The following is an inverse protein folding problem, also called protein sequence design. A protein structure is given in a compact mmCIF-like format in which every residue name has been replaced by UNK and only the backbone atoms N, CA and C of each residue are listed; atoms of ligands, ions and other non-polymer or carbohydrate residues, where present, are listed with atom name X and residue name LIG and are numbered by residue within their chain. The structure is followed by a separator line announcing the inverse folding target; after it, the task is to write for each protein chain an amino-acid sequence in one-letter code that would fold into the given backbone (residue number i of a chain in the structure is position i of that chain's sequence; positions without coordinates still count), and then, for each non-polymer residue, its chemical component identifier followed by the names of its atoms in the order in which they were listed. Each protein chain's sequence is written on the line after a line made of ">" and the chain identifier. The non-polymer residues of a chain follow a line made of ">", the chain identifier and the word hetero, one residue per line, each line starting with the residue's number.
data_IF_213440733057
#
_entry.id   IF_213440733057
#
_cell.length_a   1.000
_cell.length_b   1.000
_cell.length_c   1.000
_cell.angle_alpha   90.00
_cell.angle_beta   90.00
_cell.angle_gamma   90.00
#
_symmetry.space_group_name_H-M   'P 1'
#
loop_
_entity.id
_entity.type
_entity.pdbx_description
1 polymer ?
#
# COMPACT_ATOMS: atom_id res chain seq x y z
N UNK A 1 -2.47 -14.52 14.16
CA UNK A 1 -1.85 -13.16 14.86
C UNK A 1 -3.06 -12.11 14.19
N UNK A 2 -3.20 -12.27 12.68
CA UNK A 2 -4.16 -11.44 12.05
C UNK A 2 -5.50 -11.79 13.16
N UNK A 3 -6.00 -13.19 13.15
CA UNK A 3 -7.40 -13.41 13.82
C UNK A 3 -7.10 -13.10 15.79
N UNK A 4 -5.69 -12.80 16.08
CA UNK A 4 -5.65 -12.13 17.31
C UNK A 4 -5.73 -11.03 17.32
N UNK A 5 -4.42 -10.10 16.61
CA UNK A 5 -4.83 -8.44 16.20
C UNK A 5 -6.47 -8.13 16.04
N UNK A 6 -6.94 -8.94 14.82
CA UNK A 6 -8.18 -8.63 14.86
C UNK A 6 -9.34 -8.51 15.98
N UNK A 7 -8.74 -9.52 16.97
CA UNK A 7 -9.75 -9.85 18.38
C UNK A 7 -9.32 -8.85 19.24
N UNK A 8 -8.01 -7.42 18.77
CA UNK A 8 -7.72 -6.61 19.98
C UNK A 8 -8.94 -5.45 19.63
N UNK A 9 -10.12 -5.98 20.57
CA UNK A 9 -11.00 -5.34 20.90
C UNK A 9 -11.15 -4.40 21.16
N UNK A 10 -10.90 -2.97 21.87
CA UNK A 10 -10.32 -1.76 22.90
C UNK A 10 -9.47 -2.26 23.93
N UNK A 11 -8.95 -1.26 24.45
CA UNK A 11 -8.25 -1.10 25.48
C UNK A 11 -9.11 -1.52 26.53
N UNK A 12 -8.77 -1.71 27.46
CA UNK A 12 -7.19 -2.74 27.99
C UNK A 12 -7.04 -3.51 27.01
N UNK A 13 -6.62 -3.64 25.85
CA UNK A 13 -7.16 -4.08 24.73
C UNK A 13 -6.61 -4.84 23.76
N UNK A 14 -5.03 -4.65 24.02
CA UNK A 14 -3.71 -5.36 23.31
C UNK A 14 -4.23 -6.76 24.41
N UNK A 15 -4.69 -7.87 24.08
CA UNK A 15 -3.43 -8.91 24.53
C UNK A 15 -2.08 -8.33 24.68
N UNK A 16 -1.96 -7.73 26.53
CA UNK A 16 -0.45 -7.22 26.57
C UNK A 16 0.44 -8.29 26.13
N UNK A 17 0.56 -9.68 26.50
CA UNK A 17 0.73 -10.87 26.17
C UNK A 17 1.53 -10.82 24.26
N UNK A 18 0.27 -10.29 23.64
CA UNK A 18 0.81 -10.18 22.50
C UNK A 18 1.94 -8.86 22.14
N UNK A 19 1.69 -8.06 22.79
CA UNK A 19 2.74 -7.06 22.21
C UNK A 19 4.09 -7.48 22.89
N UNK A 20 4.09 -7.65 24.06
CA UNK A 20 5.28 -8.19 24.88
C UNK A 20 5.74 -9.48 23.86
N UNK A 21 5.18 -10.50 23.40
CA UNK A 21 5.88 -11.42 21.98
C UNK A 21 6.31 -10.71 21.40
N UNK A 22 4.97 -9.81 20.23
CA UNK A 22 5.59 -9.57 19.27
C UNK A 22 7.20 -8.53 19.39
N UNK A 23 6.63 -6.86 20.23
CA UNK A 23 7.84 -5.96 20.22
C UNK A 23 8.77 -6.71 21.65
N UNK A 24 8.26 -6.93 22.62
CA UNK A 24 9.23 -7.27 23.45
C UNK A 24 9.91 -8.35 23.18
N UNK A 25 9.61 -9.14 22.78
CA UNK A 25 10.76 -10.96 22.41
C UNK A 25 10.95 -10.60 20.57
N UNK A 26 10.38 -10.07 20.32
CA UNK A 26 10.70 -10.63 18.98
C UNK A 26 11.48 -9.65 17.88
N UNK A 27 11.24 -8.58 19.12
CA UNK A 27 12.19 -6.82 18.59
C UNK A 27 11.11 -6.06 16.82
N UNK A 28 10.05 -6.63 16.67
CA UNK A 28 9.46 -6.66 15.29
C UNK A 28 8.90 -5.11 15.60
N UNK A 29 9.78 -4.30 14.45
CA UNK A 29 9.61 -2.74 14.34
C UNK A 29 8.69 -1.82 13.38
N UNK A 30 7.87 -2.98 12.40
CA UNK A 30 6.65 -2.64 11.92
C UNK A 30 5.32 -3.34 12.08
N UNK A 31 4.54 -2.71 12.04
CA UNK A 31 2.95 -3.60 12.70
C UNK A 31 2.09 -2.62 11.33
N UNK A 32 1.08 -3.50 10.78
CA UNK A 32 0.02 -2.98 9.40
C UNK A 32 -1.17 -3.64 9.66
N UNK A 33 -2.03 -2.75 8.87
CA UNK A 33 -3.54 -3.29 8.86
C UNK A 33 -4.06 -2.27 9.61
N UNK A 34 -5.70 -2.48 9.17
CA UNK A 34 -6.96 -2.20 10.06
C UNK A 34 -7.18 -2.92 11.06
N UNK A 35 -7.12 -1.74 12.87
CA UNK A 35 -7.61 -2.36 13.61
C UNK A 35 -9.15 -3.03 13.56
N UNK A 36 -8.90 -4.35 13.93
CA UNK A 36 -10.75 -4.90 14.12
C UNK A 36 -10.71 -5.50 12.61
N UNK A 37 -10.81 -5.00 12.01
CA UNK A 37 -10.41 -5.59 10.32
C UNK A 37 -11.52 -4.89 9.85
N UNK A 38 -12.26 -3.81 9.68
CA UNK A 38 -12.89 -2.71 10.09
C UNK A 38 -12.37 -1.56 10.12
N UNK A 39 -12.90 -0.38 9.52
CA UNK A 39 -12.43 0.65 9.62
C UNK A 39 -12.88 1.41 10.63
N UNK A 40 -12.01 2.37 11.18
CA UNK A 40 -11.88 2.70 12.77
C UNK A 40 -12.38 4.40 12.61
N UNK A 41 -12.37 4.91 13.75
CA UNK A 41 -12.09 6.38 13.68
C UNK A 41 -10.65 6.52 13.95
N UNK A 42 -9.90 7.90 13.83
CA UNK A 42 -8.87 8.58 13.87
C UNK A 42 -8.91 8.43 15.72
N UNK A 43 -9.26 8.43 16.18
CA UNK A 43 -8.65 8.21 17.61
C UNK A 43 -8.48 7.09 17.84
N UNK A 44 -9.44 6.09 17.45
CA UNK A 44 -8.82 4.32 17.59
C UNK A 44 -7.51 4.18 16.99
N UNK A 45 -7.14 4.73 15.94
CA UNK A 45 -6.12 4.56 15.23
C UNK A 45 -4.91 5.50 16.07
N UNK A 46 -5.07 6.50 16.50
CA UNK A 46 -4.22 7.31 17.43
C UNK A 46 -3.79 6.55 18.72
N UNK A 47 -4.99 5.67 19.49
CA UNK A 47 -5.00 4.84 20.68
C UNK A 47 -3.93 3.81 20.81
N UNK A 48 -4.25 2.52 19.32
CA UNK A 48 -3.69 1.71 19.04
C UNK A 48 -1.84 2.24 18.63
N UNK A 49 -1.97 3.41 17.62
CA UNK A 49 -0.39 3.05 17.38
C UNK A 49 0.37 3.79 18.96
N UNK A 50 -0.04 5.00 19.56
CA UNK A 50 0.31 5.28 20.92
C UNK A 50 1.20 4.58 21.66
N UNK A 51 0.06 3.28 21.96
CA UNK A 51 0.77 1.70 22.78
C UNK A 51 1.49 1.10 22.17
N UNK A 52 1.57 1.01 20.80
CA UNK A 52 2.74 0.31 19.70
C UNK A 52 3.97 1.07 20.10
N UNK A 53 4.21 2.17 19.69
CA UNK A 53 4.99 3.09 19.86
C UNK A 53 5.67 3.16 21.06
N UNK A 54 5.09 3.31 22.46
CA UNK A 54 5.04 3.47 23.55
C UNK A 54 6.01 2.02 23.89
N UNK A 55 5.60 0.84 23.78
CA UNK A 55 6.36 -0.56 23.75
C UNK A 55 7.19 -0.49 22.91
N UNK A 56 7.16 -0.25 21.20
CA UNK A 56 8.38 -0.48 20.90
C UNK A 56 9.55 0.74 21.22
N UNK A 57 9.35 1.77 21.89
CA UNK A 57 10.48 2.88 22.67
C UNK A 57 10.75 2.44 23.46
N UNK A 58 9.90 1.51 24.68
CA UNK A 58 10.55 1.06 25.92
C UNK A 58 11.58 -0.28 25.58
N UNK A 59 10.96 -1.29 24.46
CA UNK A 59 11.70 -2.44 24.01
C UNK A 59 13.14 -2.37 23.23
N UNK A 60 12.58 -1.69 22.43
CA UNK A 60 13.61 -1.35 21.19
C UNK A 60 14.51 -0.02 21.24
N UNK A 61 13.84 0.83 22.00
CA UNK A 61 14.48 2.24 21.55
C UNK A 61 14.65 2.54 20.09
N UNK A 62 13.31 2.60 19.46
CA UNK A 62 13.28 2.43 17.97
C UNK A 62 12.07 2.62 17.83
N UNK A 63 11.12 3.77 17.12
CA UNK A 63 10.09 3.72 16.97
C UNK A 63 9.41 2.79 16.17
N UNK A 64 8.28 2.40 16.24
CA UNK A 64 7.59 1.16 15.04
C UNK A 64 6.92 2.20 13.67
N UNK A 65 7.04 1.69 12.67
CA UNK A 65 6.27 2.07 11.29
C UNK A 65 4.95 1.35 11.61
N UNK A 66 4.12 2.21 11.13
CA UNK A 66 2.98 1.67 10.35
C UNK A 66 2.43 1.77 9.35
N UNK A 67 2.36 0.48 8.92
CA UNK A 67 1.50 0.60 7.81
C UNK A 67 0.22 0.39 7.28
N UNK A 68 -0.52 0.99 6.05
CA UNK A 68 -1.96 0.75 5.73
C UNK A 68 -2.16 0.62 4.74
N UNK A 69 -2.56 0.50 3.75
CA UNK A 69 -3.58 0.22 2.56
C UNK A 69 -4.84 1.18 2.24
N UNK A 70 -4.30 2.69 2.03
CA UNK A 70 -5.19 3.80 1.68
C UNK A 70 -4.86 4.27 0.08
N UNK A 71 -5.51 3.25 -0.77
CA UNK A 71 -5.61 3.37 -1.82
C UNK A 71 -5.81 4.29 -2.63
N UNK A 72 -7.80 5.03 -2.02
CA UNK A 72 -8.03 6.04 -3.23
C UNK A 72 -8.88 7.22 -1.78
N UNK A 73 -7.80 7.61 -1.28
CA UNK A 73 -7.88 8.22 -0.08
C UNK A 73 -7.80 7.35 1.64
N UNK A 74 -8.06 8.17 2.96
CA UNK A 74 -8.10 7.80 3.62
C UNK A 74 -8.87 6.58 4.17
N UNK A 75 -9.39 5.15 2.82
CA UNK A 75 -10.35 4.71 2.93
C UNK A 75 -10.60 3.68 3.88
N UNK A 76 -9.40 3.55 4.87
CA UNK A 76 -9.74 2.23 6.08
C UNK A 76 -10.19 3.53 7.25
N UNK A 77 -10.71 4.50 7.33
CA UNK A 77 -10.61 5.21 7.96
C UNK A 77 -12.09 6.13 8.40
N UNK A 78 -13.02 6.46 9.36
CA UNK A 78 -14.22 6.72 9.05
C UNK A 78 -14.23 8.61 9.03
N UNK A 79 -15.05 8.84 8.39
CA UNK A 79 -14.83 10.17 8.08
C UNK A 79 -14.42 10.82 6.85
N UNK A 80 -13.40 10.02 6.83
CA UNK A 80 -12.56 10.24 6.00
C UNK A 80 -12.77 10.73 4.72
N UNK A 81 -12.14 11.53 3.95
CA UNK A 81 -12.46 11.68 2.17
C UNK A 81 -12.30 9.94 1.54
N UNK A 82 -13.14 10.28 0.82
CA UNK A 82 -12.52 9.17 -0.59
C UNK A 82 -12.27 9.33 -1.55
N UNK A 83 -11.93 8.79 -2.39
CA UNK A 83 -11.55 9.27 -4.13
C UNK A 83 -11.73 8.39 -4.95
N UNK A 84 -12.23 8.68 -6.24
CA UNK A 84 -12.13 7.58 -7.60
C UNK A 84 -11.52 6.49 -7.30
N UNK A 85 -11.48 5.93 -7.72
CA UNK A 85 -10.19 4.52 -8.10
C UNK A 85 -8.92 4.66 -8.82
N UNK A 86 -8.08 4.35 -9.12
CA UNK A 86 -6.82 4.66 -9.75
C UNK A 86 -7.50 4.63 -11.19
N UNK A 87 -7.82 3.96 -11.90
CA UNK A 87 -8.17 3.81 -13.10
C UNK A 87 -9.13 5.17 -13.45
N UNK A 88 -10.45 5.60 -12.63
CA UNK A 88 -11.12 6.97 -12.78
C UNK A 88 -10.07 8.03 -12.84
N UNK A 89 -9.57 7.91 -11.46
CA UNK A 89 -8.43 9.42 -11.62
C UNK A 89 -7.45 9.61 -12.95
N UNK A 90 -7.12 8.19 -13.50
CA UNK A 90 -6.37 8.11 -15.19
C UNK A 90 -7.20 8.48 -15.90
N UNK A 91 -8.47 8.39 -15.91
CA UNK A 91 -9.53 8.71 -16.83
C UNK A 91 -9.68 10.25 -17.10
N UNK A 92 -9.30 10.91 -15.91
CA UNK A 92 -9.44 12.36 -16.00
C UNK A 92 -8.83 13.24 -16.28
N UNK A 93 -7.41 12.35 -16.67
CA UNK A 93 -6.21 12.94 -17.31
C UNK A 93 -5.73 14.30 -16.43
N UNK A 94 -6.03 14.12 -15.07
CA UNK A 94 -5.54 15.86 -14.53
C UNK A 94 -4.78 15.81 -13.36
N UNK A 95 -3.47 15.55 -13.26
CA UNK A 95 -2.37 15.16 -13.00
C UNK A 95 -2.33 16.07 -12.11
N UNK A 96 -2.80 17.35 -11.96
CA UNK A 96 -2.42 17.99 -10.07
C UNK A 96 -3.76 17.55 -9.48
N UNK A 97 -5.12 17.30 -10.18
CA UNK A 97 -6.12 16.50 -9.25
C UNK A 97 -5.64 15.52 -8.44
N UNK A 98 -4.93 14.44 -9.53
CA UNK A 98 -4.03 13.11 -8.24
C UNK A 98 -3.61 14.05 -7.50
N UNK A 99 -2.97 14.71 -7.76
CA UNK A 99 -1.71 15.27 -6.75
C UNK A 99 -2.35 15.71 -5.69
N UNK A 100 -3.37 16.36 -5.68
CA UNK A 100 -4.22 17.22 -4.72
C UNK A 100 -5.30 16.23 -3.58
N UNK A 101 -5.56 15.08 -4.64
CA UNK A 101 -6.29 13.90 -4.28
C UNK A 101 -5.05 13.04 -3.13
N UNK A 102 -3.82 12.66 -3.49
CA UNK A 102 -2.96 11.85 -2.78
C UNK A 102 -2.21 13.07 -1.60
N UNK A 103 -1.90 14.41 -1.77
CA UNK A 103 -2.18 15.13 -0.35
C UNK A 103 -3.20 15.07 0.59
N UNK A 104 -4.22 15.02 0.17
CA UNK A 104 -5.43 14.97 0.89
C UNK A 104 -5.51 13.77 1.75
N UNK A 105 -5.03 12.50 1.06
CA UNK A 105 -5.45 11.19 1.67
C UNK A 105 -4.02 11.06 2.94
N UNK A 106 -2.67 11.44 2.40
CA UNK A 106 -1.54 11.91 3.18
C UNK A 106 -1.77 12.62 3.91
N UNK A 107 -2.54 13.42 4.23
CA UNK A 107 -2.59 14.62 5.96
C UNK A 107 -3.91 13.75 6.79
N UNK A 108 -5.20 13.61 6.01
CA UNK A 108 -6.16 12.41 6.81
C UNK A 108 -5.57 11.06 7.31
N UNK A 109 -4.48 10.64 6.39
CA UNK A 109 -3.72 9.28 6.95
C UNK A 109 -3.01 9.46 7.96
N UNK A 110 -2.43 10.94 7.85
CA UNK A 110 -1.46 10.85 9.08
C UNK A 110 -2.18 11.83 10.51
N UNK A 111 -3.51 12.28 10.04
CA UNK A 111 -4.25 12.40 11.40
C UNK A 111 -4.52 11.35 12.08
N UNK A 112 -4.35 9.94 11.46
CA UNK A 112 -4.70 9.07 11.99
C UNK A 112 -3.20 8.25 12.68
N UNK A 113 -2.16 9.33 12.66
CA UNK A 113 -0.92 8.64 13.05
C UNK A 113 -0.33 7.72 12.48
N UNK A 114 -0.97 7.04 11.60
CA UNK A 114 -0.25 6.42 9.85
C UNK A 114 0.68 7.10 9.34
N UNK A 115 2.04 6.61 9.47
CA UNK A 115 3.05 7.72 8.56
C UNK A 115 3.15 6.63 7.35
N UNK A 116 2.55 5.66 6.96
CA UNK A 116 2.94 4.71 5.73
C UNK A 116 1.77 4.45 4.96
N UNK A 117 2.09 4.60 3.81
CA UNK A 117 0.96 3.68 2.71
C UNK A 117 1.36 2.52 1.81
N UNK A 118 0.72 1.85 1.39
CA UNK A 118 0.67 0.77 0.38
C UNK A 118 -0.31 1.15 -1.12
N UNK A 119 0.41 2.25 -1.07
CA UNK A 119 0.04 3.06 -2.69
C UNK A 119 1.16 4.20 -3.22
N UNK A 120 1.23 4.89 -4.65
CA UNK A 120 0.10 4.22 -5.24
C UNK A 120 0.46 2.29 -6.18
N UNK A 121 -1.08 1.82 -6.49
CA UNK A 121 -0.79 1.24 -7.40
C UNK A 121 -0.54 0.98 -9.07
N UNK A 122 0.67 0.72 -9.44
CA UNK A 122 1.36 1.39 -10.42
C UNK A 122 1.25 0.16 -12.07
N UNK A 123 0.53 -1.07 -11.44
CA UNK A 123 0.24 -1.78 -12.02
C UNK A 123 -0.35 -1.41 -13.53
N UNK A 124 -0.40 -2.24 -14.34
CA UNK A 124 -0.45 -1.85 -15.96
C UNK A 124 -1.63 -2.80 -16.52
N UNK A 125 -2.86 -2.53 -15.80
CA UNK A 125 -4.13 -3.41 -16.07
C UNK A 125 -4.30 -3.09 -17.57
N UNK A 126 -3.33 -4.51 -18.48
CA UNK A 126 -3.62 -4.69 -19.74
C UNK A 126 -4.41 -6.18 -20.12
N UNK A 127 -4.83 -6.83 -18.87
CA UNK A 127 -5.92 -8.38 -19.16
C UNK A 127 -6.90 -7.53 -18.64
N UNK A 128 -8.12 -7.20 -18.99
CA UNK A 128 -9.16 -6.78 -18.43
C UNK A 128 -9.89 -7.87 -17.64
N UNK A 129 -9.23 -9.17 -17.65
CA UNK A 129 -9.43 -10.38 -16.73
C UNK A 129 -9.13 -10.17 -15.21
N UNK A 130 -8.12 -9.68 -15.15
CA UNK A 130 -7.11 -9.47 -13.70
C UNK A 130 -8.04 -8.68 -13.03
N UNK A 131 -8.52 -9.03 -11.55
CA UNK A 131 -9.68 -8.57 -10.63
C UNK A 131 -8.97 -7.44 -10.45
N UNK A 132 -7.84 -7.09 -10.33
CA UNK A 132 -7.25 -5.75 -9.02
C UNK A 132 -7.25 -4.41 -10.65
N UNK A 133 -7.31 -4.61 -12.02
CA UNK A 133 -7.44 -3.83 -12.84
C UNK A 133 -7.65 -2.62 -12.39
N UNK A 134 -9.02 -2.39 -11.60
CA UNK A 134 -9.22 -1.02 -11.56
C UNK A 134 -8.37 -0.06 -10.38
N UNK A 135 -7.70 -1.09 -9.34
CA UNK A 135 -6.55 -0.09 -8.50
C UNK A 135 -5.81 0.59 -9.52
N UNK A 136 -5.14 0.45 -10.50
CA UNK A 136 -4.04 0.90 -11.31
C UNK A 136 -4.43 1.88 -11.82
N UNK A 137 -3.92 2.59 -12.70
CA UNK A 137 -3.84 3.85 -13.57
C UNK A 137 -4.00 3.53 -14.84
N UNK A 138 -4.14 2.13 -15.17
CA UNK A 138 -4.50 1.59 -16.33
C UNK A 138 -3.49 0.80 -16.97
N UNK A 139 -3.72 1.03 -18.25
CA UNK A 139 -3.09 0.34 -19.48
C UNK A 139 -1.98 0.79 -19.93
N UNK A 140 -1.72 2.36 -20.32
CA UNK A 140 -0.96 2.90 -20.67
C UNK A 140 0.12 3.05 -19.89
N UNK A 141 1.66 2.84 -20.11
CA UNK A 141 2.61 3.08 -19.26
C UNK A 141 3.20 4.35 -19.24
N UNK A 142 2.91 5.31 -20.09
CA UNK A 142 3.19 6.78 -20.07
C UNK A 142 1.93 7.55 -18.46
N UNK A 143 0.83 7.26 -19.07
CA UNK A 143 -0.29 7.15 -17.96
C UNK A 143 -0.19 7.18 -16.54
N UNK A 144 0.32 5.85 -16.73
CA UNK A 144 0.42 5.45 -15.44
C UNK A 144 1.81 6.15 -14.78
N UNK A 145 2.86 6.02 -15.59
CA UNK A 145 3.83 6.84 -15.20
C UNK A 145 3.77 8.27 -14.59
N UNK A 146 2.72 9.35 -15.14
CA UNK A 146 2.11 11.05 -15.08
C UNK A 146 1.91 10.48 -13.92
N UNK A 147 0.58 9.99 -13.63
CA UNK A 147 -0.19 9.81 -12.90
C UNK A 147 0.60 9.32 -11.24
N UNK A 148 1.27 8.65 -11.43
CA UNK A 148 1.91 7.25 -10.21
C UNK A 148 3.13 8.94 -9.93
N UNK A 149 3.55 9.51 -10.47
CA UNK A 149 4.45 10.93 -10.34
C UNK A 149 3.87 11.84 -9.38
N UNK A 150 2.33 12.17 -9.81
CA UNK A 150 1.82 12.81 -8.90
C UNK A 150 1.23 12.38 -7.49
N UNK A 151 0.94 10.99 -7.57
CA UNK A 151 0.40 10.40 -6.67
C UNK A 151 1.72 10.72 -5.84
N UNK A 152 3.16 10.32 -5.69
CA UNK A 152 4.61 10.24 -4.97
C UNK A 152 4.19 11.17 -4.49
N UNK A 153 4.51 12.10 -4.97
CA UNK A 153 4.45 13.78 -4.60
C UNK A 153 3.39 14.21 -3.71
N UNK A 154 1.92 14.23 -3.96
CA UNK A 154 1.17 14.10 -3.26
C UNK A 154 1.40 13.93 -1.68
N UNK A 155 1.55 12.16 -1.81
CA UNK A 155 1.33 11.50 -0.52
C UNK A 155 2.76 12.09 0.16
N UNK A 156 4.34 12.00 -0.11
CA UNK A 156 5.55 12.48 0.49
C UNK A 156 5.84 13.73 0.44
N UNK A 157 5.32 15.07 -0.33
CA UNK A 157 5.87 16.60 -0.71
C UNK A 157 6.66 16.14 -1.56
N UNK A 158 7.16 17.11 -1.60
CA UNK A 158 8.45 17.40 -2.61
C UNK A 158 9.79 17.51 -2.33
N UNK A 159 10.05 16.91 -1.30
CA UNK A 159 11.30 16.50 -0.45
C UNK A 159 11.58 15.07 0.01
N UNK A 160 11.75 14.24 -0.79
CA UNK A 160 12.15 12.55 -0.52
C UNK A 160 13.01 12.71 1.30
N UNK A 161 13.76 13.63 1.47
CA UNK A 161 14.40 13.18 2.26
C UNK A 161 14.44 13.61 3.92
N UNK A 162 13.18 14.47 3.63
CA UNK A 162 12.22 15.13 4.93
C UNK A 162 10.54 15.13 4.74
N UNK A 163 9.88 13.88 4.87
CA UNK A 163 8.54 13.78 5.18
C UNK A 163 7.82 14.72 6.15
N UNK A 164 7.34 15.44 5.73
CA UNK A 164 6.91 16.41 6.92
C UNK A 164 5.28 16.11 7.76
N UNK A 165 5.23 16.17 8.70
CA UNK A 165 3.78 16.35 9.16
C UNK A 165 2.42 15.95 8.56
N UNK A 166 1.73 16.55 8.01
CA UNK A 166 0.76 16.90 7.06
C UNK A 166 1.35 15.35 5.44
N UNK A 167 2.54 14.87 5.55
CA UNK A 167 2.48 14.09 4.51
C UNK A 167 3.14 12.48 5.23
N UNK A 168 2.77 11.70 4.57
CA UNK A 168 3.44 9.87 4.36
C UNK A 168 4.36 9.41 3.53
N UNK A 169 4.83 8.52 3.55
CA UNK A 169 5.59 7.54 2.63
C UNK A 169 4.71 6.97 1.75
N UNK A 170 4.82 6.98 0.67
CA UNK A 170 4.70 6.21 -0.61
C UNK A 170 4.88 4.75 -0.60
N UNK A 171 4.07 3.73 -1.13
CA UNK A 171 5.20 2.41 -0.92
C UNK A 171 4.88 2.50 -2.63
N UNK A 172 5.72 2.30 -3.51
CA UNK A 172 4.68 2.10 -4.96
C UNK A 172 4.71 0.26 -5.24
N UNK A 173 3.20 -0.05 -6.11
CA UNK A 173 3.22 -1.09 -5.85
C UNK A 173 2.42 -1.63 -7.75
N UNK A 174 2.74 -3.48 -7.74
CA UNK A 174 3.27 -4.04 -7.44
C UNK A 174 4.43 -4.23 -8.09
N UNK A 175 5.86 -4.24 -7.99
CA UNK A 175 6.99 -4.14 -8.75
C UNK A 175 7.14 -5.53 -9.34
N UNK A 176 7.28 -6.45 -10.82
CA UNK A 176 6.19 -5.25 -11.15
C UNK A 176 5.72 -6.46 -12.41
N UNK A 177 4.84 -6.08 -13.60
CA UNK A 177 3.94 -6.99 -14.50
C UNK A 177 2.99 -7.46 -13.64
N UNK A 178 2.35 -7.16 -12.68
CA UNK A 178 1.29 -8.04 -12.13
C UNK A 178 0.12 -7.80 -12.89
N UNK A 179 -0.19 -6.94 -13.58
CA UNK A 179 -1.75 -6.59 -14.40
C UNK A 179 -1.59 -7.19 -15.62
N UNK A 180 -0.73 -8.21 -15.83
CA UNK A 180 -0.56 -9.19 -16.91
C UNK A 180 -0.81 -10.82 -16.75
N UNK A 181 -1.13 -11.43 -16.37
CA UNK A 181 -1.27 -12.79 -15.92
C UNK A 181 -1.56 -13.64 -16.48
N UNK A 182 -1.10 -14.77 -17.59
CA UNK A 182 -1.28 -15.65 -18.26
C UNK A 182 -2.74 -15.91 -18.45
N UNK A 183 -3.49 -16.34 -16.73
CA UNK A 183 -4.14 -16.89 -16.69
C UNK A 183 -5.44 -15.78 -16.64
N UNK A 184 -5.12 -14.69 -16.49
CA UNK A 184 -6.15 -13.79 -16.39
C UNK A 184 -6.64 -13.88 -14.47
N UNK A 185 -5.88 -14.49 -13.75
CA UNK A 185 -6.56 -14.70 -12.30
C UNK A 185 -5.17 -13.99 -11.54
N UNK A 186 -5.98 -13.53 -10.66
CA UNK A 186 -4.98 -12.51 -9.74
C UNK A 186 -3.78 -13.81 -8.99
N UNK A 187 -2.42 -13.62 -8.77
CA UNK A 187 -1.55 -14.19 -7.92
C UNK A 187 -0.82 -15.30 -9.20
N UNK A 188 -1.33 -15.13 -10.42
CA UNK A 188 -0.86 -16.67 -10.98
C UNK A 188 0.18 -15.83 -11.79
N UNK A 189 1.01 -16.65 -12.61
CA UNK A 189 2.36 -16.46 -13.48
C UNK A 189 1.69 -15.30 -14.48
N UNK A 190 3.03 -14.84 -14.94
CA UNK A 190 2.87 -13.75 -16.11
C UNK A 190 4.17 -14.51 -17.08
N UNK A 191 4.18 -14.14 -18.31
CA UNK A 191 4.98 -14.26 -19.23
C UNK A 191 5.53 -12.95 -19.93
N UNK A 192 6.43 -12.29 -20.02
CA UNK A 192 7.03 -11.04 -20.23
C UNK A 192 8.17 -10.88 -20.48
N UNK A 193 8.62 -10.64 -21.76
CA UNK A 193 9.90 -10.61 -22.19
C UNK A 193 10.50 -9.67 -21.65
N UNK A 194 12.13 -9.66 -21.45
CA UNK A 194 12.56 -8.95 -20.82
C UNK A 194 12.52 -7.41 -21.34
N UNK A 195 12.34 -7.41 -22.71
CA UNK A 195 12.17 -5.99 -23.15
C UNK A 195 10.90 -5.58 -22.91
N UNK A 196 9.40 -5.90 -22.42
CA UNK A 196 8.60 -5.57 -22.61
C UNK A 196 8.89 -5.09 -21.29
N UNK A 197 9.19 -6.29 -20.17
CA UNK A 197 9.34 -5.86 -19.00
C UNK A 197 10.25 -4.47 -17.88
N UNK A 198 11.14 -4.21 -18.97
CA UNK A 198 11.96 -3.56 -19.42
C UNK A 198 11.27 -1.71 -19.56
N UNK A 199 10.45 -2.01 -20.73
CA UNK A 199 10.21 -0.64 -21.33
C UNK A 199 9.01 -0.16 -20.82
N UNK A 200 8.16 -1.40 -20.69
CA UNK A 200 7.01 -0.93 -20.56
C UNK A 200 6.42 -0.66 -19.02
N UNK A 201 6.43 -2.26 -18.16
CA UNK A 201 6.59 -2.35 -16.88
C UNK A 201 7.61 -1.90 -16.03
N UNK A 202 8.76 -1.65 -16.01
CA UNK A 202 9.23 -0.55 -15.35
C UNK A 202 9.20 0.54 -15.91
N UNK A 203 8.75 1.33 -16.63
CA UNK A 203 9.27 2.84 -16.77
C UNK A 203 7.96 3.10 -15.73
N UNK A 204 7.12 2.75 -15.05
CA UNK A 204 5.58 3.65 -14.39
C UNK A 204 6.82 3.67 -13.22
N UNK A 205 7.40 2.37 -12.43
CA UNK A 205 7.97 2.68 -11.18
C UNK A 205 9.29 3.55 -11.19
N UNK A 206 10.65 3.47 -12.07
CA UNK A 206 11.36 4.45 -12.61
C UNK A 206 11.08 5.98 -12.29
N UNK A 207 10.11 6.34 -13.26
CA UNK A 207 9.20 6.94 -12.96
C UNK A 207 8.87 7.87 -11.83
N UNK A 208 8.46 6.89 -10.90
CA UNK A 208 8.14 7.33 -9.64
C UNK A 208 9.18 7.42 -8.69
N UNK A 209 10.22 6.43 -8.73
CA UNK A 209 11.72 6.42 -8.10
C UNK A 209 12.06 7.38 -7.95
N UNK A 210 12.46 8.15 -9.36
CA UNK A 210 13.30 9.25 -9.51
C UNK A 210 12.04 10.34 -9.50
N UNK A 211 10.54 10.07 -8.65
CA UNK A 211 10.30 11.21 -7.98
C UNK A 211 10.41 11.35 -6.46
N UNK A 212 10.93 10.52 -6.16
CA UNK A 212 11.26 9.97 -4.78
C UNK A 212 10.64 8.92 -4.04
N UNK A 213 10.23 8.18 -4.62
CA UNK A 213 9.34 7.23 -4.02
C UNK A 213 10.61 6.37 -2.28
N UNK A 214 10.06 6.71 -1.55
CA UNK A 214 11.01 5.97 -0.58
C UNK A 214 10.71 4.66 -0.18
N UNK A 215 9.96 3.46 -0.36
CA UNK A 215 9.48 2.45 -0.51
C UNK A 215 8.81 1.61 -1.75
N UNK A 216 9.01 0.17 -2.14
CA UNK A 216 7.88 -0.41 -3.06
C UNK A 216 7.80 -1.53 -2.65
N UNK A 217 6.80 -1.96 -2.95
CA UNK A 217 6.06 -3.68 -2.38
C UNK A 217 6.74 -4.43 -3.72
N UNK A 218 6.85 -5.88 -3.34
CA UNK A 218 7.10 -6.43 -4.84
C UNK A 218 5.81 -7.56 -4.87
N UNK A 219 6.04 -7.62 -6.46
CA UNK A 219 4.39 -8.38 -6.90
C UNK A 219 4.71 -9.68 -6.11
N UNK A 220 3.35 -10.16 -6.21
CA UNK A 220 2.94 -11.59 -5.25
C UNK A 220 2.72 -12.25 -6.65
N UNK A 221 3.62 -12.74 -7.78
CA UNK A 221 3.65 -13.50 -8.55
C UNK A 221 4.76 -13.75 -9.48
N UNK A 222 4.85 -14.56 -10.35
CA UNK A 222 6.43 -14.85 -11.10
C UNK A 222 5.75 -14.57 -12.27
N UNK A 223 7.33 -14.62 -13.22
CA UNK A 223 7.72 -14.14 -14.22
C UNK A 223 8.21 -15.14 -15.41
N UNK A 224 7.87 -15.55 -15.80
CA UNK A 224 8.59 -16.58 -16.88
C UNK A 224 8.80 -17.87 -16.03
N UNK A 225 8.08 -18.23 -14.30
CA UNK A 225 8.41 -19.30 -13.22
C UNK A 225 9.51 -18.69 -12.35
N UNK A 226 10.04 -17.34 -12.39
CA UNK A 226 10.83 -16.73 -11.20
C UNK A 226 10.13 -16.01 -10.60
N UNK A 227 9.75 -16.23 -9.24
CA UNK A 227 8.97 -15.52 -8.64
C UNK A 227 9.55 -14.32 -8.58
N UNK A 228 9.27 -13.22 -8.01
CA UNK A 228 9.63 -11.94 -7.79
C UNK A 228 10.47 -11.56 -6.97
N UNK A 229 9.97 -11.97 -5.58
CA UNK A 229 10.64 -12.40 -4.22
C UNK A 229 12.12 -12.90 -4.02
N UNK A 230 12.47 -13.95 -5.32
CA UNK A 230 13.78 -13.98 -5.48
C UNK A 230 14.59 -13.95 -6.31
N UNK A 231 13.69 -12.92 -7.30
CA UNK A 231 14.44 -12.66 -8.12
C UNK A 231 15.41 -11.40 -7.71
N UNK A 232 17.14 -11.60 -7.47
CA UNK A 232 18.05 -11.16 -7.13
C UNK A 232 18.27 -9.95 -8.24
N UNK A 233 18.19 -10.36 -9.50
CA UNK A 233 18.91 -9.37 -10.78
C UNK A 233 17.66 -8.07 -10.62
N UNK A 234 16.34 -8.44 -10.07
CA UNK A 234 15.29 -7.33 -10.23
C UNK A 234 15.33 -6.44 -8.91
N UNK A 235 16.02 -7.46 -7.71
CA UNK A 235 15.65 -6.45 -6.90
C UNK A 235 16.88 -5.28 -6.07
N UNK A 236 17.81 -6.69 -6.54
CA UNK A 236 19.29 -5.78 -5.86
C UNK A 236 20.16 -5.82 -7.17
N UNK A 237 19.88 -6.02 -8.58
CA UNK A 237 20.56 -5.53 -9.41
C UNK A 237 20.20 -4.32 -10.28
N UNK A 238 18.87 -3.97 -10.68
CA UNK A 238 18.39 -3.05 -11.10
C UNK A 238 17.96 -2.20 -9.80
N UNK A 239 17.13 -2.31 -8.83
CA UNK A 239 16.95 -1.24 -8.17
C UNK A 239 18.29 -1.09 -7.19
N UNK A 240 18.83 -1.53 -6.62
CA UNK A 240 19.63 -1.14 -5.53
C UNK A 240 21.08 -0.94 -6.35
N UNK A 241 21.75 -1.75 -7.09
CA UNK A 241 23.33 -1.52 -7.99
C UNK A 241 22.62 -0.49 -9.13
N UNK A 242 22.47 -0.68 -10.11
CA UNK A 242 21.99 -0.04 -11.50
C UNK A 242 21.14 1.53 -11.21
N UNK A 243 20.37 1.60 -10.67
CA UNK A 243 19.91 3.25 -10.14
C UNK A 243 20.25 3.41 -8.37
N UNK A 244 20.97 2.51 -8.03
CA UNK A 244 21.54 3.61 -6.68
C UNK A 244 20.34 3.96 -5.80
N UNK A 245 19.52 3.05 -5.99
CA UNK A 245 18.28 3.47 -4.97
C UNK A 245 18.25 2.82 -3.76
N UNK A 246 17.91 3.88 -3.17
CA UNK A 246 18.44 4.00 -1.50
C UNK A 246 17.15 3.97 -0.67
N UNK A 247 15.71 3.54 -1.09
CA UNK A 247 14.39 3.10 -0.64
C UNK A 247 14.49 1.73 -0.17
N UNK A 248 13.57 1.23 0.48
CA UNK A 248 12.98 0.07 1.03
C UNK A 248 12.35 -0.74 0.36
N UNK A 249 12.44 -1.73 0.43
CA UNK A 249 11.97 -3.20 -0.56
C UNK A 249 11.18 -4.12 0.44
N UNK A 250 9.58 -4.11 0.37
CA UNK A 250 8.53 -4.74 1.23
C UNK A 250 8.17 -6.01 0.36
N UNK A 251 7.59 -6.94 1.23
CA UNK A 251 6.88 -8.15 0.45
C UNK A 251 5.63 -7.94 0.20
N UNK A 252 4.96 -8.33 -0.45
CA UNK A 252 3.85 -8.45 -0.72
C UNK A 252 2.96 -9.48 0.64
N UNK A 253 1.78 -9.92 0.93
CA UNK A 253 1.10 -10.70 1.89
C UNK A 253 1.43 -12.12 1.73
N UNK A 254 2.29 -11.99 3.02
CA UNK A 254 2.88 -13.62 2.87
C UNK A 254 3.66 -14.14 1.52
N UNK A 255 4.63 -13.25 0.74
CA UNK A 255 5.17 -14.05 -0.04
C UNK A 255 6.25 -14.40 0.31
N UNK A 256 6.89 -14.70 1.41
CA UNK A 256 8.38 -14.96 1.54
C UNK A 256 7.76 -16.79 1.84
N UNK A 257 6.65 -17.01 2.30
CA UNK A 257 6.40 -18.71 2.19
C UNK A 257 5.91 -18.98 1.15
N UNK A 258 5.00 -18.16 0.57
CA UNK A 258 4.74 -18.43 -0.99
C UNK A 258 5.83 -19.18 -2.06
N UNK A 259 6.99 -18.82 -1.61
CA UNK A 259 8.33 -19.63 -2.02
C UNK A 259 8.48 -20.81 -1.98
N UNK A 260 7.83 -20.95 -1.17
CA UNK A 260 7.63 -22.71 -0.44
C UNK A 260 6.42 -23.53 -1.19
N UNK A 261 5.17 -22.56 -0.19
CA UNK A 261 3.71 -23.16 -0.46
C UNK A 261 3.36 -23.19 -2.09
N UNK A 262 3.89 -21.89 -2.89
CA UNK A 262 3.17 -21.68 -4.19
C UNK A 262 4.06 -21.89 -4.89
N UNK A 263 4.92 -21.50 -4.83
CA UNK A 263 5.90 -21.30 -6.26
C UNK A 263 6.71 -22.76 -5.79
N UNK A 264 7.01 -23.21 -5.24
CA UNK A 264 7.45 -24.78 -4.78
C UNK A 264 8.97 -24.27 -5.33
N UNK A 265 9.56 -23.70 -5.48
CA UNK A 265 11.11 -23.03 -5.14
C UNK A 265 12.36 -23.32 -4.47
N UNK A 266 11.61 -23.16 -3.12
CA UNK A 266 12.13 -23.55 -1.54
C UNK A 266 11.43 -24.54 -0.99
N UNK A 267 12.59 -25.31 -0.85
CA UNK A 267 12.79 -26.60 0.02
C UNK A 267 12.13 -26.60 1.29
N UNK A 268 11.68 -25.79 2.04
CA UNK A 268 11.15 -25.06 3.34
C UNK A 268 11.06 -23.43 3.36
N UNK A 269 10.12 -23.30 4.45
CA UNK A 269 9.62 -22.03 5.17
C UNK A 269 11.28 -21.19 5.29
N UNK A 270 12.35 -22.09 6.19
CA UNK A 270 13.63 -21.35 6.20
C UNK A 270 14.45 -20.99 5.05
N UNK A 271 14.18 -21.87 3.95
CA UNK A 271 14.90 -21.49 3.03
C UNK A 271 14.01 -20.48 2.04
N UNK A 272 12.61 -20.76 2.02
CA UNK A 272 12.03 -19.42 1.39
C UNK A 272 12.67 -17.93 2.18
N UNK A 273 12.77 -17.83 3.43
CA UNK A 273 13.49 -16.90 3.51
C UNK A 273 15.16 -16.60 3.40
N UNK A 274 15.82 -17.56 3.45
CA UNK A 274 17.07 -17.19 2.96
C UNK A 274 17.03 -17.07 1.23
N UNK A 275 16.01 -17.15 0.84
CA UNK A 275 16.33 -17.11 -1.41
C UNK A 275 15.55 -15.12 -1.27
N UNK A 276 14.63 -15.16 -0.07
CA UNK A 276 14.27 -13.51 -0.47
C UNK A 276 15.27 -12.86 -0.04
N UNK A 277 15.22 -12.77 1.27
CA UNK A 277 16.83 -12.20 1.64
C UNK A 277 18.04 -11.58 0.79
N UNK A 278 18.70 -12.79 0.32
CA UNK A 278 19.35 -12.95 -0.10
C UNK A 278 19.22 -12.23 -1.87
N UNK A 279 17.91 -11.95 -2.17
CA UNK A 279 17.55 -11.47 -3.43
C UNK A 279 17.37 -10.09 -3.13
N UNK A 280 17.27 -9.41 -2.14
CA UNK A 280 17.37 -8.03 -1.46
C UNK A 280 16.00 -7.36 -1.08
N UNK A 281 15.16 -7.83 -0.32
CA UNK A 281 14.16 -7.94 0.37
C UNK A 281 14.43 -7.27 1.48
N UNK A 282 14.18 -6.21 1.87
CA UNK A 282 14.71 -5.20 3.20
C UNK A 282 13.49 -5.36 4.80
N UNK A 283 12.09 -5.54 4.09
CA UNK A 283 11.69 -5.74 5.18
C UNK A 283 10.35 -6.95 4.59
N UNK A 284 10.00 -7.72 5.77
CA UNK A 284 8.97 -9.27 5.42
C UNK A 284 7.30 -8.59 5.87
N UNK A 285 6.21 -8.70 4.77
CA UNK A 285 5.42 -8.97 5.38
C UNK A 285 4.71 -10.16 5.68
N UNK A 286 5.15 -10.83 6.80
CA UNK A 286 4.91 -12.12 7.37
C UNK A 286 3.33 -11.86 8.23
N UNK A 287 1.97 -11.80 8.00
CA UNK A 287 0.98 -11.39 9.38
C UNK A 287 0.49 -12.40 9.93
N UNK A 288 0.87 -13.21 10.36
CA UNK A 288 0.50 -14.24 10.70
C UNK A 288 1.43 -14.75 11.88
N UNK A 289 2.86 -14.94 11.67
CA UNK A 289 3.52 -15.81 12.42
C UNK A 289 4.97 -14.60 12.85
N UNK A 290 5.63 -15.61 13.78
CA UNK A 290 7.17 -14.67 14.05
C UNK A 290 7.79 -15.37 13.68
N UNK A 291 7.77 -16.48 12.65
CA UNK A 291 8.77 -17.75 12.34
C UNK A 291 10.03 -17.06 11.93
N UNK A 292 9.39 -16.52 11.10
CA UNK A 292 10.48 -15.96 10.27
C UNK A 292 11.59 -14.53 10.65
N UNK A 293 11.16 -14.39 11.96
CA UNK A 293 12.70 -13.80 12.76
C UNK A 293 13.69 -15.35 13.49
N UNK A 294 12.86 -16.30 13.63
CA UNK A 294 13.21 -17.38 14.42
C UNK A 294 14.45 -17.38 13.01
N UNK A 295 13.65 -17.88 11.97
CA UNK A 295 14.35 -18.32 10.30
C UNK A 295 15.66 -17.67 10.14
N UNK A 296 15.01 -16.17 10.15
CA UNK A 296 16.37 -15.31 9.94
C UNK A 296 17.96 -15.13 10.57
N UNK A 297 17.10 -15.32 11.90
CA UNK A 297 18.46 -15.27 13.01
C UNK A 297 19.28 -16.73 12.92
N UNK A 298 18.55 -17.85 12.57
CA UNK A 298 19.36 -18.81 12.32
C UNK A 298 20.18 -18.87 11.17
N UNK A 299 19.63 -18.12 9.68
CA UNK A 299 20.26 -18.34 8.74
C UNK A 299 21.43 -17.39 8.94
N UNK A 300 21.52 -16.25 9.54
CA UNK A 300 22.36 -15.27 9.68
C UNK A 300 23.79 -16.30 10.96
N UNK A 301 23.34 -16.80 11.96
CA UNK A 301 24.38 -17.77 12.64
C UNK A 301 24.73 -18.75 12.01
N UNK A 302 24.16 -19.54 10.53
CA UNK A 302 24.26 -20.45 9.85
C UNK A 302 25.16 -19.93 8.72
N UNK A 303 25.60 -18.75 8.48
CA UNK A 303 25.97 -17.82 7.42
C UNK A 303 25.50 -18.02 6.22
N UNK A 304 24.40 -18.47 6.00
CA UNK A 304 23.61 -18.43 5.21
C UNK A 304 23.09 -17.30 4.77
N UNK A 305 23.07 -15.97 5.39
CA UNK A 305 22.68 -14.75 5.13
C UNK A 305 23.84 -14.07 5.95
N UNK A 306 24.39 -13.03 5.05
CA UNK A 306 25.60 -12.66 5.62
C UNK A 306 25.14 -11.08 6.05
N UNK A 307 25.70 -10.70 7.13
CA UNK A 307 25.61 -9.31 8.15
C UNK A 307 25.41 -8.19 7.42
N UNK A 308 26.37 -8.24 6.48
CA UNK A 308 26.18 -6.83 5.57
C UNK A 308 24.84 -6.44 4.86
N UNK A 309 24.25 -8.04 4.21
CA UNK A 309 22.44 -8.21 3.77
C UNK A 309 21.76 -7.73 5.12
N UNK A 310 21.86 -8.21 6.02
CA UNK A 310 21.18 -7.31 7.18
C UNK A 310 21.21 -5.91 7.58
N UNK A 311 22.97 -5.48 7.41
CA UNK A 311 22.53 -4.07 7.66
C UNK A 311 22.51 -3.43 6.52
N UNK A 312 22.44 -3.79 5.31
CA UNK A 312 22.20 -2.71 4.03
C UNK A 312 20.32 -2.90 4.70
N UNK A 313 19.49 -4.03 4.58
CA UNK A 313 18.03 -4.37 5.01
C UNK A 313 17.35 -3.12 6.37
N UNK A 314 18.24 -3.02 7.45
CA UNK A 314 18.70 -2.61 8.76
C UNK A 314 18.49 -0.70 8.11
N UNK A 315 19.26 -0.58 7.63
CA UNK A 315 19.80 1.25 7.13
C UNK A 315 18.84 1.77 6.35
N UNK A 316 17.94 1.05 5.60
CA UNK A 316 17.06 1.37 4.71
C UNK A 316 15.75 1.80 5.20
N UNK A 317 14.82 0.38 6.24
CA UNK A 317 14.39 0.34 7.09
C UNK A 317 14.61 1.91 8.28
N UNK A 318 15.91 1.71 8.89
CA UNK A 318 16.10 3.39 9.68
C UNK A 318 16.12 4.66 9.14
N UNK A 319 16.19 4.45 7.34
CA UNK A 319 16.47 5.51 6.65
C UNK A 319 14.46 6.30 6.33
N UNK A 320 14.22 5.52 6.32
CA UNK A 320 13.09 5.54 6.15
C UNK A 320 11.67 6.10 7.30
N UNK A 321 12.41 5.15 8.41
CA UNK A 321 11.91 5.99 9.93
C UNK A 321 12.30 7.26 10.01
N UNK A 322 14.01 7.76 10.03
CA UNK A 322 14.02 9.05 10.26
C UNK A 322 13.51 9.69 9.29
N UNK A 323 13.06 9.25 7.65
CA UNK A 323 12.82 10.79 6.96
C UNK A 323 11.50 10.91 6.77
N UNK A 324 10.57 10.10 8.06
CA UNK A 324 9.16 10.34 8.42
C UNK A 324 9.27 10.71 9.16
N UNK A 325 10.62 11.13 10.34
CA UNK A 325 10.70 12.04 11.64
C UNK A 325 10.04 11.35 12.52
N UNK A 326 10.04 10.08 12.63
CA UNK A 326 9.56 8.85 13.76
C UNK A 326 10.67 8.86 14.80
N UNK A 327 11.70 9.09 14.83
CA UNK A 327 12.64 9.41 16.09
C UNK A 327 12.53 11.06 16.68
N UNK A 328 12.40 11.64 16.03
CA UNK A 328 11.87 13.27 16.55
C UNK A 328 10.70 13.25 17.28
N UNK A 329 9.80 12.17 16.23
CA UNK A 329 8.33 12.76 16.80
C UNK A 329 7.39 11.41 16.93
N UNK A 330 8.07 10.30 17.51
CA UNK A 330 7.46 8.93 17.62
C UNK A 330 5.79 9.11 18.08
N UNK A 331 5.14 10.30 18.71
CA UNK A 331 3.68 10.62 18.82
C UNK A 331 3.55 11.63 18.35
N UNK A 332 1.77 11.87 17.91
CA UNK A 332 1.36 12.76 16.89
C UNK A 332 -0.24 13.02 17.57
N UNK A 333 -0.17 14.42 17.88
CA UNK A 333 -1.21 15.50 18.07
C UNK A 333 -2.44 15.51 17.12
N UNK A 334 -3.13 14.22 16.79
CA UNK A 334 -4.72 14.63 16.32
C UNK A 334 -5.04 16.02 16.03
N UNK A 335 -5.55 16.52 16.58
CA UNK A 335 -5.91 17.88 16.94
C UNK A 335 -5.75 18.82 15.94
N UNK A 336 -4.44 18.47 15.48
CA UNK A 336 -3.62 19.59 14.60
C UNK A 336 -4.32 19.11 13.16
N UNK A 337 -4.70 18.21 13.04
CA UNK A 337 -5.67 18.09 11.64
C UNK A 337 -6.96 18.81 11.72
N UNK A 338 -7.17 19.76 11.95
CA UNK A 338 -8.20 20.75 11.89
C UNK A 338 -9.22 20.00 10.31
N UNK A 339 -8.86 19.86 9.49
CA UNK A 339 -9.46 19.64 7.35
C UNK A 339 -9.69 18.25 7.83
N UNK A 340 -9.30 17.52 8.57
CA UNK A 340 -9.83 16.11 8.83
C UNK A 340 -11.52 15.82 8.35
N UNK A 341 -11.85 15.36 7.13
CA UNK A 341 -13.39 14.84 6.73
C UNK A 341 -14.05 16.91 6.26
N UNK A 342 -13.20 17.41 5.82
CA UNK A 342 -13.94 18.71 5.84
C UNK A 342 -14.58 18.70 4.29
N UNK A 343 -15.44 20.11 4.31
CA UNK A 343 -15.85 20.28 3.12
C UNK A 343 -15.07 21.16 1.82
N UNK A 344 -14.34 21.10 2.39
CA UNK A 344 -13.17 21.31 1.59
C UNK A 344 -12.26 20.64 0.54
N UNK A 345 -12.38 19.44 1.50
CA UNK A 345 -11.87 17.88 0.57
C UNK A 345 -12.90 17.24 -0.15
N UNK A 346 -14.49 16.87 0.69
CA UNK A 346 -15.32 16.67 0.04
C UNK A 346 -15.58 17.54 -1.85
N UNK A 347 -15.29 18.94 -1.92
CA UNK A 347 -15.29 19.47 -2.97
C UNK A 347 -14.26 18.87 -4.05
N UNK A 348 -13.25 18.28 -3.41
CA UNK A 348 -12.44 17.47 -4.16
C UNK A 348 -12.47 16.62 -4.31
N UNK A 349 -12.96 16.07 -3.53
CA UNK A 349 -13.31 14.55 -4.04
C UNK A 349 -14.61 14.83 -5.14
N UNK A 350 -15.85 15.04 -4.98
CA UNK A 350 -16.59 15.58 -6.22
C UNK A 350 -16.13 15.99 -7.41
N UNK A 351 -15.48 16.90 -7.37
CA UNK A 351 -14.18 17.44 -8.85
C UNK A 351 -13.80 16.17 -9.22
N UNK A 352 -13.06 15.34 -8.66
CA UNK A 352 -12.76 13.96 -8.94
C UNK A 352 -13.32 13.09 -9.93
N UNK A 353 -14.89 13.03 -9.13
CA UNK A 353 -15.82 11.84 -9.20
C UNK A 353 -16.37 12.45 -10.83
N UNK A 354 -16.95 14.34 -10.76
CA UNK A 354 -16.89 14.52 -12.38
C UNK A 354 -16.03 14.31 -13.04
N UNK A 355 -14.93 14.82 -12.78
CA UNK A 355 -14.32 14.89 -13.93
C UNK A 355 -13.33 13.26 -14.51
N UNK A 356 -13.75 12.10 -13.65
CA UNK A 356 -13.65 10.88 -13.94
C UNK A 356 -14.60 10.22 -14.78
N UNK A 357 -15.76 10.86 -15.41
CA UNK A 357 -16.71 10.49 -15.92
C UNK A 357 -16.53 10.68 -17.17
N UNK A 358 -16.84 9.38 -17.98
CA UNK A 358 -16.35 9.25 -19.19
C UNK A 358 -17.66 8.97 -20.71
N UNK A 359 -17.97 10.03 -21.24
CA UNK A 359 -19.20 9.56 -21.81
C UNK A 359 -18.71 9.10 -23.32
N UNK A 360 -18.65 8.11 -23.38
CA UNK A 360 -18.81 6.97 -24.72
C UNK A 360 -20.06 6.82 -25.69
N UNK A 361 -21.11 7.36 -25.36
CA UNK A 361 -21.77 7.11 -26.53
C UNK A 361 -23.17 8.32 -25.80
N UNK A 362 -23.83 9.49 -26.99
CA UNK A 362 -25.06 10.39 -26.47
C UNK A 362 -25.20 10.87 -27.79
N UNK A 363 -25.73 9.65 -28.90
CA UNK A 363 -25.93 9.75 -29.97
C UNK A 363 -27.26 10.22 -30.59
N UNK A 364 -27.86 10.34 -29.29
CA UNK A 364 -29.87 10.92 -29.70
C UNK A 364 -29.88 11.96 -28.43
N UNK A 365 -28.23 12.72 -27.95
CA UNK A 365 -28.15 14.21 -27.15
C UNK A 365 -29.51 14.08 -25.74
N UNK A 366 -29.61 12.74 -25.51
CA UNK A 366 -30.24 12.26 -23.71
C UNK A 366 -29.93 13.03 -23.06
N UNK A 367 -28.21 13.07 -23.03
CA UNK A 367 -27.35 13.88 -22.06
C UNK A 367 -26.99 15.37 -22.11
N UNK A 368 -27.30 16.06 -21.36
CA UNK A 368 -27.19 16.61 -19.95
C UNK A 368 -29.29 15.97 -19.61
N UNK A 369 -29.40 15.39 -18.63
CA UNK A 369 -30.99 15.37 -18.53
C UNK A 369 -31.36 16.19 -18.27
N UNK A 370 -32.81 16.29 -18.62
CA UNK A 370 -33.77 17.39 -18.55
C UNK A 370 -34.20 17.39 -17.06
N UNK A 371 -34.74 18.53 -16.85
CA UNK A 371 -35.89 18.55 -15.32
C UNK A 371 -37.05 17.43 -15.44
N UNK A 372 -37.81 17.62 -14.91
CA UNK A 372 -39.03 16.63 -14.98
C UNK A 372 -39.13 15.16 -15.79
N UNK A 373 -37.46 14.76 -15.94
CA UNK A 373 -37.67 13.06 -17.03
C UNK A 373 -38.12 12.65 -15.60
N UNK A 374 -38.81 11.41 -15.83
CA UNK A 374 -38.75 9.80 -15.48
C UNK A 374 -37.62 9.12 -15.67
N UNK A 375 -36.87 8.31 -14.62
CA UNK A 375 -35.55 7.77 -14.74
C UNK A 375 -36.08 6.60 -14.37
N UNK A 376 -35.44 5.35 -14.91
CA UNK A 376 -35.76 4.18 -14.05
C UNK A 376 -34.43 3.89 -13.78
N UNK A 377 -33.65 3.85 -12.34
CA UNK A 377 -32.75 3.40 -11.92
C UNK A 377 -32.63 1.66 -11.61
N UNK A 378 -31.99 1.05 -12.14
CA UNK A 378 -31.96 -0.31 -12.02
C UNK A 378 -30.41 -1.08 -11.82
N UNK A 379 -30.71 -2.09 -11.45
CA UNK A 379 -29.00 -3.25 -11.10
C UNK A 379 -29.10 -3.31 -9.95
N UNK A 380 -28.04 -4.67 -9.62
CA UNK A 380 -27.67 -5.09 -8.16
C UNK A 380 -26.54 -3.48 -7.93
N UNK A 381 -25.83 -2.92 -8.30
CA UNK A 381 -24.77 -2.03 -7.84
C UNK A 381 -25.68 -0.70 -7.46
N UNK A 382 -26.89 -0.30 -8.37
CA UNK A 382 -27.50 1.09 -7.92
C UNK A 382 -27.58 1.43 -6.59
N UNK A 383 -27.73 0.18 -5.68
CA UNK A 383 -28.12 1.24 -4.05
C UNK A 383 -27.24 -0.07 -3.37
N UNK A 384 -25.93 -0.12 -3.63
CA UNK A 384 -25.03 -1.07 -2.78
C UNK A 384 -23.57 -0.25 -3.03
N UNK A 385 -23.59 0.01 -1.48
CA UNK A 385 -22.43 0.77 -0.60
C UNK A 385 -21.12 0.14 -1.26
N UNK A 386 -20.91 -1.31 -1.15
CA UNK A 386 -19.94 -1.96 -1.43
C UNK A 386 -19.47 -1.60 -3.13
N UNK A 387 -20.39 -1.84 -3.77
CA UNK A 387 -20.00 -1.58 -5.52
C UNK A 387 -19.56 -0.23 -5.60
N UNK A 388 -20.73 1.08 -5.23
CA UNK A 388 -20.29 2.29 -5.15
C UNK A 388 -19.06 2.70 -4.82
N UNK A 389 -18.23 2.17 -3.78
CA UNK A 389 -17.08 2.28 -3.61
C UNK A 389 -15.95 1.90 -3.73
N UNK A 390 -16.03 0.65 -4.19
CA UNK A 390 -15.69 -0.45 -4.72
C UNK A 390 -14.21 -1.21 -3.55
N UNK A 391 -13.16 -1.91 -3.79
CA UNK A 391 -12.39 -2.84 -2.62
C UNK A 391 -11.53 -1.76 -1.83
N UNK A 392 -10.54 -2.10 -1.23
CA UNK A 392 -9.79 -0.91 0.03
C UNK A 392 -10.98 0.48 0.68
N UNK A 393 -11.52 0.23 0.73
CA UNK A 393 -13.29 0.67 1.80
C UNK A 393 -14.08 -0.12 2.78
N UNK A 394 -13.23 1.03 3.71
CA UNK A 394 -13.82 0.24 4.51
C UNK A 394 -13.07 -1.00 5.15
N UNK A 395 -13.06 -1.89 4.52
CA UNK A 395 -12.66 -3.61 4.71
C UNK A 395 -11.93 -3.54 3.15
N UNK A 396 -11.16 -4.62 3.30
CA UNK A 396 -10.34 -5.41 1.88
C UNK A 396 -10.87 -5.37 0.82
N UNK A 397 -12.06 -5.78 0.71
CA UNK A 397 -12.75 -6.00 -0.33
C UNK A 397 -14.43 -5.27 -0.29
N UNK A 398 -14.57 -4.12 0.32
CA UNK A 398 -15.61 -3.55 0.99
C UNK A 398 -16.99 -3.90 1.43
N UNK A 399 -16.48 -5.45 1.83
CA UNK A 399 -17.48 -5.93 2.16
C UNK A 399 -18.39 -6.21 3.15
N UNK A 400 -17.32 -4.95 4.03
CA UNK A 400 -18.38 -4.34 5.71
C UNK A 400 -18.57 -2.98 5.51
N UNK A 401 -18.76 -2.48 3.83
CA UNK A 401 -18.93 -1.03 4.01
C UNK A 401 -20.30 -0.72 4.68
N UNK A 402 -21.55 -1.44 4.54
CA UNK A 402 -22.82 -1.17 4.99
C UNK A 402 -22.35 -1.23 6.64
N UNK A 403 -21.73 -1.51 6.99
CA UNK A 403 -21.22 -1.43 8.62
C UNK A 403 -20.56 -0.09 9.34
N UNK A 404 -20.51 0.47 8.15
CA UNK A 404 -19.59 1.87 8.44
C UNK A 404 -19.85 3.29 7.66
N UNK A 405 -21.05 2.95 6.22
CA UNK A 405 -21.33 3.40 6.00
C UNK A 405 -22.46 4.68 6.73
N UNK A 406 -22.12 5.59 6.77
CA UNK A 406 -23.32 6.91 7.22
C UNK A 406 -24.45 6.76 6.11
N UNK A 407 -25.53 6.85 6.52
CA UNK A 407 -26.78 6.55 5.56
C UNK A 407 -26.62 8.11 4.97
N UNK A 408 -26.59 8.64 3.79
CA UNK A 408 -26.86 9.93 3.39
C UNK A 408 -28.05 10.47 3.48
#
# INVERSE_FOLDING_TARGET
>A
MQDKIYKLRYLPLFEQDLLDTVIGKYKVGSILNIPFGVSQKKEVFADVITQIQKKSLEEIRIPCIYGLDQIHGASYTQDATFFPQGINMAAAFNRELTKRCAEITAYETRACCVSWTYAPVMDLGRDPRWPRMWESFGEDAYVNAQMAVQAVRGLQGDNPNKVDKYHISSCIKHFMGYGVPVSGKDRTPSSITDIDLREKHFAPFLAAIRAGALSLMVNSGNNNGMPFHANKELLTGWLKEDLNWDGMIVTDWNDINNLYFRDHIAVSKKDAVRLAINAGIDMAMVPSEWQFCIDLKELVEEGAVSMERIDDAVRRVLRLKFRLGLFENPYWDIQQYEKFGSEEFAKVALQAAEESEVLLKNDGGILPLREGMKILLAGPNANAMRCLNGGWSYSWQGERADECAQTY
#
